data_IF_091397526390
#
_entry.id   IF_091397526390
#
_cell.length_a   1.000
_cell.length_b   1.000
_cell.length_c   1.000
_cell.angle_alpha   90.00
_cell.angle_beta   90.00
_cell.angle_gamma   90.00
#
_symmetry.space_group_name_H-M   'P 1'
#
loop_
_entity.id
_entity.type
_entity.pdbx_description
1 polymer ?
#
# COMPACT_ATOMS: atom_id res chain seq x y z
N UNK A 1 75.42 26.18 47.65
CA UNK A 1 74.34 26.79 45.68
C UNK A 1 73.57 25.37 45.78
N UNK A 2 71.99 24.87 46.03
CA UNK A 2 71.67 23.96 45.53
C UNK A 2 70.88 23.81 44.38
N UNK A 3 70.57 24.23 43.71
CA UNK A 3 69.65 24.13 42.26
C UNK A 3 68.53 23.06 42.06
N UNK A 4 67.34 23.63 42.66
CA UNK A 4 66.04 22.73 42.46
C UNK A 4 65.60 22.84 41.38
N UNK A 5 65.22 21.75 40.31
CA UNK A 5 65.02 21.81 39.16
C UNK A 5 63.49 21.44 39.21
N UNK A 6 62.78 22.52 38.60
CA UNK A 6 60.88 21.73 38.72
C UNK A 6 60.58 21.38 37.58
N UNK A 7 60.07 19.91 37.77
CA UNK A 7 59.70 18.77 36.16
C UNK A 7 58.14 19.86 36.38
N UNK A 8 57.68 20.45 35.46
CA UNK A 8 56.20 20.87 35.05
C UNK A 8 55.85 19.30 34.19
N UNK A 9 55.08 18.82 34.75
CA UNK A 9 54.34 17.32 33.94
C UNK A 9 53.11 18.10 33.34
N UNK A 10 53.05 18.41 32.11
CA UNK A 10 52.04 18.93 31.12
C UNK A 10 51.15 17.15 31.05
N UNK A 11 50.06 17.10 31.92
CA UNK A 11 49.04 16.05 31.45
C UNK A 11 48.06 16.73 30.46
N UNK A 12 48.48 15.78 29.20
CA UNK A 12 47.76 15.98 28.26
C UNK A 12 46.39 15.56 28.22
N UNK A 13 45.11 15.73 28.74
CA UNK A 13 43.95 14.90 29.14
C UNK A 13 43.30 15.24 27.59
N UNK A 14 43.59 13.94 26.52
CA UNK A 14 43.24 13.16 25.42
C UNK A 14 41.69 13.04 25.78
N UNK A 15 40.74 14.27 25.17
CA UNK A 15 39.27 14.01 25.08
C UNK A 15 39.06 13.25 24.04
N UNK A 16 38.45 11.66 24.30
CA UNK A 16 38.18 11.14 23.27
C UNK A 16 36.71 11.70 23.20
N UNK A 17 36.71 12.55 21.84
CA UNK A 17 34.80 12.66 21.83
C UNK A 17 34.63 11.48 20.74
N UNK A 18 33.95 10.70 21.24
CA UNK A 18 33.37 9.56 20.53
C UNK A 18 32.26 10.48 19.79
N UNK A 19 32.98 10.77 18.25
CA UNK A 19 32.24 11.48 16.90
C UNK A 19 30.95 10.19 17.15
N UNK A 20 29.74 10.07 17.20
CA UNK A 20 29.01 9.76 17.09
C UNK A 20 28.28 9.99 15.42
N UNK A 21 29.30 8.97 14.91
CA UNK A 21 29.20 9.15 12.97
C UNK A 21 27.37 8.78 13.31
N UNK A 22 26.50 9.98 12.35
CA UNK A 22 25.51 9.83 12.38
C UNK A 22 25.01 8.59 11.50
N UNK A 23 24.13 7.58 11.47
CA UNK A 23 23.47 6.99 10.83
C UNK A 23 24.08 7.57 8.93
N UNK A 24 24.22 6.63 8.25
CA UNK A 24 24.31 6.63 6.52
C UNK A 24 23.80 5.55 6.47
N UNK A 25 23.70 6.11 4.39
CA UNK A 25 23.23 4.75 3.49
C UNK A 25 22.36 5.04 2.45
N UNK A 26 21.84 4.18 1.63
CA UNK A 26 20.81 3.87 1.01
C UNK A 26 19.86 2.93 0.71
N UNK A 27 18.21 3.59 1.02
CA UNK A 27 17.80 2.44 0.92
C UNK A 27 16.33 2.55 0.30
N UNK A 28 16.35 0.81 -0.57
CA UNK A 28 15.40 1.04 -1.80
C UNK A 28 14.20 0.46 -1.56
N UNK A 29 13.26 0.49 -1.69
CA UNK A 29 11.59 0.15 -1.50
C UNK A 29 10.91 0.57 -2.35
N UNK A 30 10.30 -0.61 -2.73
CA UNK A 30 9.70 -0.97 -3.74
C UNK A 30 8.28 -1.58 -3.84
N UNK A 31 7.27 -1.51 -4.67
CA UNK A 31 6.18 -2.83 -4.98
C UNK A 31 4.77 -1.99 -4.58
N UNK A 32 3.60 -2.40 -3.69
CA UNK A 32 2.40 -1.58 -4.12
C UNK A 32 2.54 -0.14 -4.58
N UNK A 33 1.82 -0.12 -6.15
CA UNK A 33 1.48 0.86 -6.56
C UNK A 33 0.29 2.03 -5.73
N UNK A 34 -0.70 0.80 -4.87
CA UNK A 34 -1.60 1.85 -3.94
C UNK A 34 -0.54 2.49 -2.78
N UNK A 35 0.59 1.89 -2.44
CA UNK A 35 2.02 2.41 -1.63
C UNK A 35 2.21 3.61 -1.73
N UNK A 36 2.55 4.12 -3.31
CA UNK A 36 3.72 4.38 -3.70
C UNK A 36 3.44 5.95 -3.27
N UNK A 37 2.44 6.68 -3.25
CA UNK A 37 2.45 7.50 -2.49
C UNK A 37 2.85 7.96 -0.84
N UNK A 38 2.26 7.18 -0.53
CA UNK A 38 2.52 7.27 0.68
C UNK A 38 3.75 7.08 1.58
N UNK A 39 4.38 5.97 0.83
CA UNK A 39 5.74 5.54 1.02
C UNK A 39 6.86 6.66 0.50
N UNK A 40 6.41 7.54 -0.28
CA UNK A 40 7.39 8.79 -1.14
C UNK A 40 7.31 9.33 0.13
N UNK A 41 5.53 9.88 0.48
CA UNK A 41 5.66 10.87 1.82
C UNK A 41 6.39 10.61 3.32
N UNK A 42 6.68 9.24 3.59
CA UNK A 42 7.23 8.89 4.56
C UNK A 42 8.79 8.97 4.27
N UNK A 43 9.11 8.66 3.20
CA UNK A 43 10.73 8.69 3.00
C UNK A 43 10.72 10.24 2.61
N UNK A 44 9.93 11.29 2.07
CA UNK A 44 10.58 12.84 2.48
C UNK A 44 10.22 13.12 3.62
N UNK A 45 9.40 13.15 4.67
CA UNK A 45 9.28 13.19 5.92
C UNK A 45 10.77 12.48 7.03
N UNK A 46 10.98 11.38 6.52
CA UNK A 46 12.21 10.72 7.42
C UNK A 46 13.80 10.80 6.54
N UNK A 47 13.62 11.35 5.50
CA UNK A 47 14.70 12.33 5.39
C UNK A 47 15.00 13.64 5.89
N UNK A 48 14.04 14.03 6.29
CA UNK A 48 14.53 15.91 6.76
C UNK A 48 14.87 15.43 8.43
N UNK A 49 14.49 13.94 8.85
CA UNK A 49 15.09 13.74 10.48
C UNK A 49 16.51 13.10 10.01
N UNK A 50 16.73 12.02 9.11
CA UNK A 50 17.99 11.34 9.04
C UNK A 50 18.43 12.12 7.64
N UNK A 51 19.25 13.29 6.97
CA UNK A 51 19.70 13.57 5.90
C UNK A 51 20.63 12.82 5.45
N UNK A 52 21.41 12.29 6.31
CA UNK A 52 22.21 11.16 5.53
C UNK A 52 21.67 9.39 5.16
N UNK A 53 20.26 9.51 5.58
CA UNK A 53 20.08 8.23 4.79
C UNK A 53 19.21 8.74 3.38
N UNK A 54 19.40 8.07 2.72
CA UNK A 54 18.54 8.26 1.18
C UNK A 54 17.47 7.15 1.23
N UNK A 55 16.54 7.38 0.78
CA UNK A 55 15.17 6.21 0.50
C UNK A 55 14.56 6.71 -0.94
N UNK A 56 14.81 5.46 -1.52
CA UNK A 56 14.32 5.51 -2.62
C UNK A 56 13.22 4.68 -2.92
N UNK A 57 11.91 5.46 -3.43
CA UNK A 57 10.38 4.62 -3.63
C UNK A 57 9.83 4.16 -4.92
N UNK A 58 9.84 2.98 -5.46
CA UNK A 58 9.28 3.12 -6.96
C UNK A 58 8.53 1.82 -6.65
N UNK A 59 7.03 2.42 -7.45
CA UNK A 59 5.89 1.23 -7.46
C UNK A 59 6.20 0.11 -8.68
N UNK A 60 5.37 -0.32 -9.78
CA UNK A 60 5.15 -1.04 -10.09
C UNK A 60 4.21 -2.54 -9.40
N UNK A 61 3.58 -3.00 -8.43
CA UNK A 61 2.98 -3.56 -8.08
C UNK A 61 3.29 -4.61 -6.90
N UNK A 62 2.42 -4.82 -5.84
CA UNK A 62 3.18 -5.43 -5.04
C UNK A 62 3.71 -7.19 -5.38
N UNK A 63 3.62 -7.77 -6.34
CA UNK A 63 4.07 -8.93 -6.96
C UNK A 63 5.44 -8.62 -7.10
N UNK A 64 5.56 -7.23 -8.23
CA UNK A 64 6.76 -6.61 -8.50
C UNK A 64 8.14 -6.14 -7.06
N UNK A 65 7.46 -5.81 -6.31
CA UNK A 65 8.36 -5.60 -4.72
C UNK A 65 8.71 -7.22 -4.18
N UNK A 66 7.58 -7.50 -4.32
CA UNK A 66 7.88 -8.93 -3.45
C UNK A 66 9.15 -9.90 -4.54
N UNK A 67 8.73 -9.87 -5.59
CA UNK A 67 9.91 -10.72 -6.74
C UNK A 67 11.01 -9.88 -6.31
N UNK A 68 11.38 -8.77 -6.26
CA UNK A 68 12.44 -7.60 -5.78
C UNK A 68 13.07 -8.07 -4.23
N UNK A 69 12.43 -7.96 -3.36
CA UNK A 69 13.14 -8.67 -2.17
C UNK A 69 13.35 -9.83 -2.36
N UNK A 70 12.66 -10.74 -3.01
CA UNK A 70 13.26 -12.14 -3.04
C UNK A 70 14.36 -12.39 -3.72
N UNK A 71 14.89 -11.85 -4.74
CA UNK A 71 15.31 -11.77 -5.46
C UNK A 71 16.65 -11.07 -4.56
N UNK A 72 16.38 -10.14 -3.68
CA UNK A 72 17.78 -8.85 -3.15
C UNK A 72 18.01 -7.67 -3.76
N UNK A 73 17.15 -7.57 -4.49
CA UNK A 73 17.00 -6.11 -5.40
C UNK A 73 16.46 -4.79 -4.71
N UNK A 74 16.09 -4.91 -3.87
CA UNK A 74 15.29 -3.98 -2.92
C UNK A 74 15.56 -4.18 -1.48
N UNK A 75 15.94 -3.30 -0.43
CA UNK A 75 15.44 -3.64 1.08
C UNK A 75 14.21 -3.86 1.75
N UNK A 76 13.56 -2.94 1.25
CA UNK A 76 12.06 -3.10 1.98
C UNK A 76 10.70 -3.09 0.97
N UNK A 77 9.56 -4.26 0.32
CA UNK A 77 8.67 -4.62 -0.46
C UNK A 77 7.58 -3.98 0.33
N UNK A 78 6.99 -3.14 -0.35
CA UNK A 78 5.65 -2.33 0.29
C UNK A 78 4.58 -3.48 -1.04
N UNK A 79 3.36 -3.77 -0.08
CA UNK A 79 2.25 -4.60 0.06
C UNK A 79 1.29 -4.10 0.07
N UNK A 80 -0.04 -4.45 -0.65
CA UNK A 80 -1.12 -4.17 -0.51
C UNK A 80 -2.20 -5.65 -0.61
N UNK A 81 -1.63 -6.46 -0.27
CA UNK A 81 -2.00 -7.79 0.23
C UNK A 81 -0.65 -8.50 0.75
N UNK A 82 -1.76 -9.18 1.35
CA UNK A 82 -0.60 -10.79 2.27
C UNK A 82 0.33 -11.21 0.95
N UNK A 83 1.52 -11.78 1.16
CA UNK A 83 2.97 -12.64 0.35
C UNK A 83 2.13 -13.70 0.37
N UNK A 84 1.92 -14.87 -0.62
CA UNK A 84 1.51 -15.83 -1.44
C UNK A 84 2.48 -17.04 -0.69
N UNK A 85 1.57 -18.13 -0.56
CA UNK A 85 2.48 -19.53 0.03
C UNK A 85 3.07 -20.02 -0.85
N UNK A 86 3.21 -19.43 -2.72
CA UNK A 86 3.90 -20.36 -3.79
C UNK A 86 5.25 -18.41 -3.36
N UNK A 87 4.77 -17.56 -3.30
CA UNK A 87 5.96 -16.72 -3.14
C UNK A 87 6.98 -16.67 -2.03
N UNK A 88 6.47 -17.54 -0.61
CA UNK A 88 6.81 -17.79 0.53
C UNK A 88 7.77 -19.28 -0.05
N UNK A 89 7.46 -19.89 -0.86
CA UNK A 89 8.16 -20.79 -1.09
C UNK A 89 9.34 -20.87 -1.44
N UNK A 90 8.87 -19.78 -2.81
CA UNK A 90 10.20 -19.26 -3.61
C UNK A 90 11.18 -18.44 -2.63
N UNK A 91 10.98 -17.42 -1.55
CA UNK A 91 11.73 -17.15 -0.74
C UNK A 91 12.85 -17.61 -0.02
N UNK A 92 11.88 -18.79 0.35
CA UNK A 92 12.82 -19.93 1.26
C UNK A 92 13.88 -20.76 0.23
N UNK A 93 13.28 -21.06 -1.06
CA UNK A 93 14.79 -21.84 -1.71
C UNK A 93 15.92 -20.17 -2.11
N UNK A 94 15.35 -19.11 -2.17
CA UNK A 94 16.79 -18.02 -2.20
C UNK A 94 17.15 -17.86 -0.60
N UNK A 95 16.68 -18.70 0.43
CA UNK A 95 17.18 -18.16 1.77
C UNK A 95 16.45 -16.61 1.92
N UNK A 96 15.74 -15.92 1.93
CA UNK A 96 14.77 -14.72 1.88
C UNK A 96 13.97 -14.89 2.67
N UNK A 97 13.56 -14.38 4.10
CA UNK A 97 12.79 -14.76 5.36
C UNK A 97 11.98 -13.86 5.12
N UNK A 98 11.11 -13.60 4.49
CA UNK A 98 10.19 -12.03 4.55
C UNK A 98 9.45 -11.69 5.60
N UNK A 99 9.43 -10.69 6.34
CA UNK A 99 9.32 -10.22 7.71
C UNK A 99 8.02 -9.19 7.42
N UNK A 100 6.59 -9.61 8.01
CA UNK A 100 5.37 -9.24 7.37
C UNK A 100 5.70 -7.94 9.04
N UNK A 101 5.43 -6.50 8.05
CA UNK A 101 5.37 -5.30 9.12
C UNK A 101 4.19 -4.50 8.49
N UNK A 102 2.86 -4.71 9.53
CA UNK A 102 1.46 -3.87 9.32
C UNK A 102 1.94 -2.15 9.26
N UNK A 103 1.56 -1.28 8.24
CA UNK A 103 1.79 -0.31 8.69
C UNK A 103 0.57 0.79 8.00
N UNK A 104 -0.19 0.01 8.20
CA UNK A 104 -1.72 0.73 8.24
C UNK A 104 -2.85 -0.10 7.58
N UNK A 105 -4.22 0.70 7.33
CA UNK A 105 -5.16 -0.11 6.56
C UNK A 105 -5.76 0.69 5.74
N UNK A 106 -6.28 0.64 4.44
CA UNK A 106 -7.06 0.62 3.13
C UNK A 106 -8.54 -0.09 3.16
N UNK A 107 -9.50 1.20 2.77
CA UNK A 107 -10.73 0.67 2.16
C UNK A 107 -10.41 0.20 0.63
N UNK A 108 -10.38 -0.58 -0.46
CA UNK A 108 -10.70 -0.86 -1.37
C UNK A 108 -12.01 -0.38 -2.35
N UNK A 109 -11.58 1.18 -2.58
CA UNK A 109 -13.00 1.89 -3.23
C UNK A 109 -13.04 1.53 -4.65
N UNK A 110 -14.47 1.45 -4.67
CA UNK A 110 -15.33 1.26 -5.36
C UNK A 110 -15.99 2.54 -6.35
N UNK A 111 -15.21 3.00 -7.20
CA UNK A 111 -15.80 4.27 -8.01
C UNK A 111 -16.33 4.13 -9.37
N UNK A 112 -17.10 5.09 -9.55
CA UNK A 112 -17.90 5.34 -10.28
C UNK A 112 -17.58 6.90 -10.90
N UNK A 113 -18.00 7.68 -12.16
CA UNK A 113 -17.74 8.75 -12.74
C UNK A 113 -19.37 9.42 -11.76
N UNK A 114 -19.18 10.64 -11.34
CA UNK A 114 -19.88 11.63 -10.87
C UNK A 114 -21.61 11.74 -11.49
N UNK A 115 -21.31 11.63 -12.57
CA UNK A 115 -22.86 11.56 -13.19
C UNK A 115 -23.72 10.12 -13.02
N UNK A 116 -23.20 9.12 -12.88
CA UNK A 116 -23.41 7.77 -12.87
C UNK A 116 -24.74 7.85 -11.63
N UNK A 117 -26.15 7.67 -11.64
CA UNK A 117 -27.04 7.56 -10.57
C UNK A 117 -26.58 6.84 -9.27
N UNK A 118 -26.16 5.87 -9.96
CA UNK A 118 -25.90 4.41 -8.64
C UNK A 118 -24.87 4.96 -7.48
N UNK A 119 -25.96 4.50 -6.54
CA UNK A 119 -24.94 5.33 -5.00
C UNK A 119 -24.33 3.93 -4.45
N UNK A 120 -25.34 2.91 -4.44
CA UNK A 120 -24.37 1.68 -3.57
C UNK A 120 -24.76 0.82 -4.03
N UNK A 121 -23.44 -0.22 -4.65
CA UNK A 121 -23.69 -2.30 -4.57
C UNK A 121 -23.55 -2.83 -3.89
N UNK A 122 -23.82 -4.21 -4.04
CA UNK A 122 -23.19 -5.40 -3.32
C UNK A 122 -22.15 -6.36 -3.45
N UNK A 123 -21.25 -6.89 -2.97
CA UNK A 123 -20.45 -7.80 -3.42
C UNK A 123 -20.69 -8.58 -4.51
N UNK A 124 -22.10 -9.19 -4.31
CA UNK A 124 -22.44 -9.86 -5.74
C UNK A 124 -23.06 -9.25 -6.45
N UNK A 125 -23.72 -7.94 -6.45
CA UNK A 125 -23.35 -7.17 -7.85
C UNK A 125 -22.27 -6.71 -8.71
N UNK A 126 -20.90 -6.20 -7.49
CA UNK A 126 -19.82 -5.89 -8.31
C UNK A 126 -19.24 -7.82 -8.80
N UNK A 127 -19.53 -8.61 -7.81
CA UNK A 127 -18.92 -9.99 -8.98
C UNK A 127 -20.09 -10.33 -10.24
N UNK A 128 -20.92 -10.01 -10.19
CA UNK A 128 -21.93 -10.16 -11.49
C UNK A 128 -20.99 -9.05 -12.73
N UNK A 129 -20.92 -7.98 -12.24
CA UNK A 129 -19.98 -6.91 -13.47
C UNK A 129 -18.89 -7.31 -13.63
N UNK A 130 -18.02 -7.77 -12.75
CA UNK A 130 -16.39 -8.01 -12.90
C UNK A 130 -16.52 -9.62 -13.92
N UNK A 131 -17.50 -10.31 -13.56
CA UNK A 131 -17.66 -11.62 -14.28
C UNK A 131 -18.59 -11.57 -15.46
N UNK A 132 -18.90 -10.18 -15.84
CA UNK A 132 -19.72 -10.06 -17.33
C UNK A 132 -20.87 -10.62 -16.77
N UNK A 133 -21.73 -10.87 -15.79
CA UNK A 133 -23.16 -11.40 -15.87
C UNK A 133 -23.94 -10.05 -16.25
N UNK A 134 -23.14 -8.91 -15.56
CA UNK A 134 -23.81 -7.79 -15.51
C UNK A 134 -23.28 -6.69 -16.65
N UNK A 135 -23.99 -6.19 -17.47
CA UNK A 135 -22.99 -5.79 -18.76
C UNK A 135 -23.30 -4.21 -18.76
N UNK A 136 -24.94 -3.78 -18.20
CA UNK A 136 -25.84 -2.54 -18.52
C UNK A 136 -26.03 -2.34 -17.67
N UNK A 137 -26.02 -0.56 -16.72
CA UNK A 137 -26.48 -0.07 -16.21
C UNK A 137 -27.75 -0.05 -15.63
N UNK A 138 -28.50 -0.23 -16.89
CA UNK A 138 -29.83 -0.12 -16.23
C UNK A 138 -30.35 -1.59 -15.21
N UNK A 139 -29.78 -2.40 -15.76
CA UNK A 139 -29.75 -3.68 -14.60
C UNK A 139 -29.43 -3.68 -13.00
N UNK A 140 -28.89 -2.33 -13.00
CA UNK A 140 -28.54 -2.34 -11.53
C UNK A 140 -29.76 -0.72 -11.13
N UNK A 141 -30.52 -0.08 -11.81
CA UNK A 141 -31.07 0.88 -11.91
C UNK A 141 -30.78 1.76 -12.25
N UNK A 142 -29.47 2.22 -13.21
CA UNK A 142 -28.83 3.31 -13.94
C UNK A 142 -29.52 3.44 -15.21
N UNK A 143 -28.79 4.20 -16.09
CA UNK A 143 -29.40 4.73 -17.01
C UNK A 143 -28.81 3.23 -18.53
N UNK A 144 -29.78 3.71 -19.64
CA UNK A 144 -29.27 2.55 -20.32
C UNK A 144 -28.41 2.56 -21.65
N UNK A 145 -27.05 1.96 -20.47
CA UNK A 145 -25.59 2.46 -21.53
C UNK A 145 -24.95 1.18 -20.60
N UNK A 146 -23.93 0.70 -21.60
CA UNK A 146 -22.99 -0.29 -21.33
C UNK A 146 -21.95 0.25 -19.72
N UNK A 147 -21.61 -0.84 -19.15
CA UNK A 147 -20.62 -1.19 -17.70
C UNK A 147 -18.96 -0.99 -18.81
N UNK A 148 -18.25 -0.30 -18.46
CA UNK A 148 -16.59 -0.39 -18.66
C UNK A 148 -16.48 -0.86 -17.53
N UNK A 149 -16.20 -1.75 -16.91
CA UNK A 149 -15.24 -2.25 -15.72
C UNK A 149 -13.69 -2.39 -16.24
N UNK A 150 -13.28 -1.80 -14.90
CA UNK A 150 -11.67 -1.30 -15.11
C UNK A 150 -10.95 -2.14 -13.74
N UNK A 151 -9.86 -2.98 -14.22
CA UNK A 151 -9.23 -3.28 -13.17
C UNK A 151 -7.71 -2.81 -13.18
N UNK A 152 -6.67 -3.34 -12.12
CA UNK A 152 -5.47 -3.16 -11.92
C UNK A 152 -4.88 -4.56 -13.11
N UNK A 153 -3.71 -4.01 -13.16
CA UNK A 153 -2.49 -5.41 -14.06
C UNK A 153 -2.37 -6.59 -13.08
N UNK A 154 -2.28 -7.66 -13.27
CA UNK A 154 -1.91 -8.72 -12.58
C UNK A 154 -0.89 -8.65 -11.36
N UNK A 155 0.14 -7.76 -11.76
CA UNK A 155 1.31 -7.56 -10.32
C UNK A 155 0.49 -6.83 -9.33
N UNK A 156 -0.43 -5.99 -9.47
CA UNK A 156 -1.28 -4.98 -8.36
C UNK A 156 -2.07 -6.13 -7.12
N UNK A 157 -1.59 -5.57 -6.12
CA UNK A 157 -1.93 -6.41 -5.02
C UNK A 157 -3.68 -6.21 -4.54
N UNK A 158 -3.90 -4.85 -5.13
CA UNK A 158 -5.12 -4.42 -5.16
C UNK A 158 -6.41 -5.41 -5.95
N UNK A 159 -5.54 -5.48 -7.47
CA UNK A 159 -5.93 -6.84 -8.60
C UNK A 159 -6.09 -7.80 -7.86
N UNK A 160 -5.30 -8.85 -7.23
CA UNK A 160 -5.56 -9.77 -6.55
C UNK A 160 -6.21 -10.16 -5.36
N UNK A 161 -6.10 -9.15 -4.52
CA UNK A 161 -7.31 -9.08 -3.53
C UNK A 161 -8.64 -8.98 -3.76
N UNK A 162 -9.10 -7.62 -4.88
CA UNK A 162 -10.70 -7.36 -5.43
C UNK A 162 -10.73 -8.94 -6.15
N UNK A 163 -9.75 -9.77 -7.04
CA UNK A 163 -9.90 -10.89 -7.31
C UNK A 163 -10.79 -12.14 -6.77
N UNK A 164 -9.92 -12.23 -4.83
CA UNK A 164 -9.84 -13.19 -4.28
C UNK A 164 -11.22 -12.84 -3.14
N UNK A 165 -11.69 -11.72 -2.91
CA UNK A 165 -12.27 -10.70 -2.20
C UNK A 165 -13.98 -10.79 -3.20
N UNK A 166 -13.76 -10.79 -4.05
CA UNK A 166 -15.44 -9.92 -4.99
C UNK A 166 -14.99 -11.21 -6.42
N UNK A 167 -14.33 -11.42 -6.84
CA UNK A 167 -14.33 -12.27 -7.95
C UNK A 167 -14.66 -13.95 -7.64
N UNK A 168 -14.13 -13.94 -6.59
CA UNK A 168 -13.67 -15.18 -6.49
C UNK A 168 -14.88 -15.76 -5.00
N UNK A 169 -15.76 -14.56 -4.22
CA UNK A 169 -15.93 -14.72 -3.26
C UNK A 169 -15.44 -14.92 -2.20
N UNK A 170 -14.28 -14.86 -1.67
CA UNK A 170 -13.41 -15.60 -1.07
C UNK A 170 -13.22 -17.36 -0.78
N UNK A 171 -13.48 -17.91 -1.73
CA UNK A 171 -13.79 -19.21 -2.00
C UNK A 171 -12.57 -19.54 -2.88
N UNK A 172 -11.73 -20.72 -1.77
CA UNK A 172 -10.46 -21.05 -1.99
C UNK A 172 -10.58 -22.12 -3.59
N UNK A 173 -11.58 -22.69 -3.75
CA UNK A 173 -12.27 -23.70 -4.88
C UNK A 173 -12.91 -22.82 -5.67
N UNK A 174 -12.96 -21.63 -5.79
CA UNK A 174 -13.69 -20.81 -6.77
C UNK A 174 -12.49 -20.55 -7.97
N UNK A 175 -12.50 -20.92 -8.85
CA UNK A 175 -11.33 -20.27 -9.92
C UNK A 175 -11.57 -19.18 -11.28
N UNK A 176 -13.04 -18.45 -10.83
CA UNK A 176 -13.58 -17.73 -11.40
C UNK A 176 -12.69 -16.52 -11.87
N UNK A 177 -12.38 -16.14 -12.96
CA UNK A 177 -11.71 -15.00 -13.45
C UNK A 177 -12.28 -13.69 -13.60
N UNK A 178 -11.50 -12.62 -14.25
CA UNK A 178 -12.37 -11.24 -14.47
C UNK A 178 -13.03 -11.69 -16.06
N UNK A 179 -14.09 -11.47 -16.24
CA UNK A 179 -14.56 -11.20 -17.44
C UNK A 179 -13.28 -10.48 -18.82
N UNK A 180 -13.69 -11.12 -19.76
CA UNK A 180 -12.26 -10.31 -21.35
C UNK A 180 -12.29 -9.08 -21.58
N UNK A 181 -13.90 -8.86 -20.91
CA UNK A 181 -13.86 -7.25 -21.27
C UNK A 181 -13.66 -6.47 -20.30
N UNK A 182 -13.34 -6.92 -19.36
CA UNK A 182 -12.56 -5.85 -18.30
C UNK A 182 -10.97 -5.21 -18.54
N UNK A 183 -11.16 -4.25 -18.77
CA UNK A 183 -9.65 -3.24 -19.12
C UNK A 183 -8.85 -3.23 -18.08
N UNK A 184 -7.54 -3.37 -18.08
CA UNK A 184 -6.22 -3.86 -17.15
C UNK A 184 -5.79 -2.60 -17.01
N UNK A 185 -5.55 -1.26 -16.07
CA UNK A 185 -4.55 -0.46 -16.22
C UNK A 185 -3.60 0.19 -15.04
N UNK A 186 -2.22 0.57 -14.88
CA UNK A 186 -1.14 0.16 -14.83
C UNK A 186 -1.36 0.50 -13.55
N UNK A 187 -1.85 1.65 -12.98
CA UNK A 187 -1.94 2.59 -11.85
C UNK A 187 -3.26 2.68 -11.16
N UNK A 188 -3.31 3.15 -9.71
CA UNK A 188 -4.71 3.82 -9.03
C UNK A 188 -5.06 4.82 -9.86
N UNK A 189 -4.12 6.19 -10.34
CA UNK A 189 -3.92 7.22 -10.73
C UNK A 189 -5.30 6.88 -12.24
N UNK A 190 -4.32 6.18 -12.82
CA UNK A 190 -4.91 5.74 -13.99
C UNK A 190 -6.61 5.26 -14.11
N UNK A 191 -6.99 4.65 -12.84
CA UNK A 191 -8.43 4.41 -12.91
C UNK A 191 -9.46 5.56 -12.87
N UNK A 192 -8.42 6.38 -11.87
CA UNK A 192 -9.19 7.50 -11.09
C UNK A 192 -9.58 8.51 -12.39
N UNK A 193 -8.65 8.79 -13.89
CA UNK A 193 -8.39 9.51 -14.61
C UNK A 193 -9.86 8.67 -15.75
N UNK A 194 -9.90 7.65 -15.96
CA UNK A 194 -10.50 7.20 -16.92
C UNK A 194 -11.79 7.11 -16.40
N UNK A 195 -12.10 6.74 -14.97
CA UNK A 195 -13.79 7.19 -14.36
C UNK A 195 -14.17 8.59 -14.33
N UNK A 196 -13.35 9.49 -14.36
CA UNK A 196 -13.57 10.79 -13.96
C UNK A 196 -14.23 11.39 -15.39
N UNK A 197 -13.07 10.98 -16.74
CA UNK A 197 -13.87 11.16 -17.92
C UNK A 197 -14.88 10.40 -18.65
N UNK A 198 -14.81 9.09 -17.92
CA UNK A 198 -15.72 8.17 -18.39
C UNK A 198 -17.13 8.23 -18.07
N UNK A 199 -18.32 8.20 -18.12
CA UNK A 199 -19.95 8.05 -17.29
C UNK A 199 -20.14 6.93 -17.49
N UNK A 200 -19.63 5.77 -17.86
CA UNK A 200 -19.85 4.37 -17.89
C UNK A 200 -18.97 3.41 -17.15
N UNK A 201 -17.69 4.14 -16.73
CA UNK A 201 -16.81 3.47 -15.93
C UNK A 201 -17.05 2.93 -14.45
N UNK A 202 -17.06 2.19 -14.33
CA UNK A 202 -16.75 1.51 -12.75
C UNK A 202 -15.12 0.82 -12.79
N UNK A 203 -14.61 1.41 -11.61
CA UNK A 203 -13.16 0.79 -10.86
C UNK A 203 -13.15 0.84 -9.89
N UNK A 204 -11.88 0.22 -9.31
CA UNK A 204 -11.65 0.46 -8.03
C UNK A 204 -10.12 0.68 -7.61
N UNK A 205 -9.43 1.11 -6.47
CA UNK A 205 -8.51 1.81 -6.06
C UNK A 205 -8.42 1.94 -4.59
N UNK A 206 -7.38 1.71 -4.11
CA UNK A 206 -7.12 2.66 -2.50
C UNK A 206 -7.76 3.17 -2.11
N UNK A 207 -8.16 4.01 -1.01
CA UNK A 207 -9.11 5.39 -0.09
C UNK A 207 -7.92 6.54 -0.59
N UNK A 208 -6.91 5.96 -0.46
CA UNK A 208 -5.98 7.51 -0.60
C UNK A 208 -5.83 7.77 -2.30
N UNK A 209 -6.43 7.26 -3.38
CA UNK A 209 -6.96 8.20 -4.17
C UNK A 209 -7.96 8.11 -4.66
N UNK A 210 -8.88 8.59 -2.83
CA UNK A 210 -10.30 9.04 -3.71
C UNK A 210 -10.02 10.78 -4.06
N UNK A 211 -11.02 11.09 -4.72
CA UNK A 211 -10.71 12.45 -5.07
C UNK A 211 -12.33 13.46 -5.41
N UNK A 212 -12.13 14.64 -5.46
CA UNK A 212 -13.53 15.41 -5.30
C UNK A 212 -13.96 14.60 -7.59
N UNK A 213 -13.62 14.28 -8.05
CA UNK A 213 -13.20 13.91 -9.32
C UNK A 213 -14.75 12.88 -9.41
N UNK A 214 -14.05 12.13 -8.66
CA UNK A 214 -15.05 10.62 -8.83
C UNK A 214 -15.91 10.85 -7.57
N UNK A 215 -17.14 9.34 -7.91
CA UNK A 215 -17.88 9.37 -6.82
C UNK A 215 -17.70 7.75 -6.15
N UNK A 216 -17.36 7.80 -4.95
CA UNK A 216 -17.31 6.58 -4.09
C UNK A 216 -18.54 5.90 -4.10
N UNK A 217 -18.94 4.38 -3.99
CA UNK A 217 -20.21 3.82 -3.65
C UNK A 217 -19.72 3.23 -2.09
N UNK A 218 -21.01 3.13 -1.89
CA UNK A 218 -21.32 2.12 -0.85
C UNK A 218 -21.56 0.71 -0.93
N UNK A 219 -20.94 0.28 -0.14
CA UNK A 219 -20.64 -1.20 -0.59
C UNK A 219 -21.25 -2.15 0.79
N UNK A 220 -22.18 -3.25 0.36
CA UNK A 220 -22.66 -4.16 1.33
C UNK A 220 -21.98 -5.53 1.38
N UNK A 221 -21.87 -6.28 2.14
CA UNK A 221 -21.61 -7.75 2.07
C UNK A 221 -22.88 -8.78 2.29
N UNK A 222 -23.29 -8.52 3.45
CA UNK A 222 -24.69 -8.80 4.38
C UNK A 222 -25.41 -7.82 5.00
N UNK A 223 -26.19 -6.70 4.06
CA UNK A 223 -27.27 -6.23 4.91
C UNK A 223 -27.07 -4.68 4.74
N UNK A 224 -26.52 -3.91 5.38
CA UNK A 224 -26.06 -2.83 5.45
C UNK A 224 -24.87 -1.90 4.62
N UNK A 225 -25.18 -0.79 4.17
CA UNK A 225 -24.11 -0.59 3.14
C UNK A 225 -23.21 0.83 3.71
N UNK A 226 -21.96 0.57 3.79
CA UNK A 226 -21.04 1.68 4.12
C UNK A 226 -20.00 1.88 2.50
N UNK A 227 -19.74 2.90 3.54
CA UNK A 227 -18.82 4.11 2.08
C UNK A 227 -17.26 4.04 2.67
N UNK A 228 -16.34 3.85 2.09
CA UNK A 228 -15.14 3.89 2.08
C UNK A 228 -14.36 4.91 2.70
N UNK A 229 -14.94 4.97 4.32
CA UNK A 229 -14.66 6.10 5.36
C UNK A 229 -13.46 5.39 6.25
N UNK A 230 -12.37 6.49 6.68
CA UNK A 230 -11.18 5.65 8.07
C UNK A 230 -12.28 5.14 9.05
N UNK A 231 -13.35 5.97 9.59
CA UNK A 231 -14.06 5.26 10.69
C UNK A 231 -14.24 3.80 10.03
N UNK A 232 -15.18 3.55 9.32
CA UNK A 232 -15.87 2.55 8.36
C UNK A 232 -14.73 1.09 8.52
N UNK A 233 -13.36 1.80 8.47
CA UNK A 233 -12.49 0.39 7.81
C UNK A 233 -11.66 0.08 9.51
N UNK A 234 -11.79 1.11 10.52
CA UNK A 234 -11.34 0.58 11.55
C UNK A 234 -12.17 -0.17 12.57
N UNK A 235 -13.53 -0.35 12.23
CA UNK A 235 -14.99 -0.68 12.65
C UNK A 235 -14.88 -1.90 12.04
N UNK A 236 -14.20 -2.36 10.73
CA UNK A 236 -14.48 -3.14 10.25
C UNK A 236 -15.59 -3.34 9.50
N UNK A 237 -16.63 -2.52 9.19
CA UNK A 237 -17.42 -2.38 8.90
C UNK A 237 -17.60 -2.39 7.31
N UNK A 238 -16.23 -1.96 6.62
CA UNK A 238 -16.52 -1.64 4.92
C UNK A 238 -15.76 -2.97 4.67
N UNK A 239 -16.69 -3.68 4.01
CA UNK A 239 -16.52 -5.03 3.62
C UNK A 239 -15.29 -5.31 2.94
N UNK A 240 -14.51 -3.93 2.18
CA UNK A 240 -13.33 -4.46 0.93
C UNK A 240 -12.37 -3.38 1.72
N UNK A 241 -12.06 -3.56 3.32
CA UNK A 241 -10.81 -3.32 3.86
C UNK A 241 -10.17 -4.35 4.04
N UNK A 242 -8.27 -3.97 4.06
CA UNK A 242 -7.48 -4.57 4.34
C UNK A 242 -5.97 -4.07 4.83
N UNK A 243 -5.33 -4.54 5.28
CA UNK A 243 -4.39 -4.20 5.85
C UNK A 243 -3.06 -3.94 4.81
N UNK A 244 -2.15 -3.05 5.11
CA UNK A 244 -1.06 -2.32 4.47
C UNK A 244 0.33 -3.21 4.82
N UNK A 245 1.25 -3.66 3.75
CA UNK A 245 2.13 -4.00 4.58
C UNK A 245 3.82 -3.83 3.86
N UNK A 246 5.14 -3.69 4.83
CA UNK A 246 6.14 -3.71 4.46
C UNK A 246 6.68 -4.83 4.54
N UNK A 247 7.61 -5.99 4.15
CA UNK A 247 8.46 -6.90 3.90
C UNK A 247 10.04 -6.41 4.24
N UNK A 248 10.74 -7.39 5.12
CA UNK A 248 12.09 -6.72 4.72
C UNK A 248 12.64 -8.78 4.76
N UNK A 249 13.63 -8.34 4.27
CA UNK A 249 14.54 -10.09 4.52
C UNK A 249 14.84 -10.14 6.31
N UNK A 250 14.24 -10.99 6.88
CA UNK A 250 13.99 -11.38 8.46
C UNK A 250 13.71 -9.54 8.84
N UNK A 251 14.42 -10.03 10.45
CA UNK A 251 13.65 -8.77 10.91
C UNK A 251 14.79 -7.36 10.91
N UNK A 252 14.19 -6.29 10.80
CA UNK A 252 14.72 -4.93 10.11
C UNK A 252 16.18 -4.81 11.01
N UNK A 253 17.01 -4.01 10.68
CA UNK A 253 18.19 -3.70 11.10
C UNK A 253 18.73 -2.42 10.81
N UNK A 254 19.76 -2.22 11.22
CA UNK A 254 20.42 -1.19 10.72
C UNK A 254 20.00 0.35 10.61
N UNK A 255 19.78 1.08 9.40
CA UNK A 255 18.96 1.83 8.93
C UNK A 255 18.08 1.20 8.10
N UNK A 256 17.53 0.34 7.56
CA UNK A 256 16.50 -0.23 8.16
C UNK A 256 15.25 -0.20 9.00
N UNK A 257 15.84 -0.69 9.95
CA UNK A 257 14.89 -0.58 11.01
C UNK A 257 15.10 1.01 11.77
N UNK A 258 15.74 2.12 11.50
CA UNK A 258 14.88 3.05 11.83
C UNK A 258 14.39 3.39 10.59
N UNK A 259 14.05 3.78 9.89
CA UNK A 259 13.09 3.86 8.82
C UNK A 259 11.69 2.85 8.96
N UNK A 260 12.20 2.07 9.17
CA UNK A 260 10.75 1.34 9.68
C UNK A 260 9.93 1.80 11.17
N UNK A 261 10.91 1.97 12.57
CA UNK A 261 10.76 2.54 13.40
C UNK A 261 9.90 3.69 12.89
N UNK A 262 10.48 4.84 12.14
CA UNK A 262 9.92 6.05 11.71
C UNK A 262 8.82 5.46 11.49
N UNK A 263 8.44 4.61 10.58
CA UNK A 263 7.03 4.47 9.69
C UNK A 263 6.04 4.18 10.52
N UNK A 264 6.83 3.62 11.78
CA UNK A 264 6.10 2.87 12.62
C UNK A 264 5.48 4.22 13.82
N UNK A 265 6.14 5.03 14.20
CA UNK A 265 5.90 6.16 14.85
C UNK A 265 4.74 6.95 14.75
N UNK A 266 4.29 8.09 15.91
CA UNK A 266 3.64 8.95 15.77
C UNK A 266 3.46 9.91 14.46
N UNK A 267 5.14 9.78 14.04
CA UNK A 267 5.05 11.09 12.89
C UNK A 267 5.05 10.44 11.19
N UNK A 268 5.20 8.97 11.48
CA UNK A 268 4.69 8.14 10.52
C UNK A 268 4.00 8.10 9.77
N UNK A 269 2.94 7.27 10.79
CA UNK A 269 1.75 6.86 11.50
C UNK A 269 0.83 8.43 11.09
N UNK A 270 0.78 9.60 10.89
CA UNK A 270 0.28 10.89 10.44
C UNK A 270 0.59 11.05 9.24
N UNK A 271 1.82 10.76 8.60
CA UNK A 271 1.81 10.97 6.98
C UNK A 271 1.19 9.58 6.27
N UNK A 272 0.48 8.41 7.13
CA UNK A 272 -0.21 7.24 6.50
C UNK A 272 -1.83 8.18 6.66
N UNK A 273 -2.23 8.92 7.73
CA UNK A 273 -3.29 9.35 7.58
C UNK A 273 -3.18 10.46 6.71
N UNK A 274 -2.27 11.33 6.89
CA UNK A 274 -2.41 12.71 5.39
C UNK A 274 -2.81 12.16 4.18
N UNK A 275 -2.38 11.24 3.61
CA UNK A 275 -2.32 10.20 2.52
C UNK A 275 -3.90 9.83 2.00
N UNK A 276 -4.52 9.58 3.35
CA UNK A 276 -6.09 9.24 3.11
C UNK A 276 -5.81 8.03 3.06
N UNK A 277 -5.29 6.78 4.12
CA UNK A 277 -5.22 5.61 4.04
C UNK A 277 -5.37 5.79 6.15
N UNK A 278 -5.98 4.50 6.68
CA UNK A 278 -6.18 4.52 8.08
C UNK A 278 -4.99 4.19 9.14
N UNK A 279 -4.51 4.79 10.09
CA UNK A 279 -3.22 4.63 10.73
C UNK A 279 -3.53 3.36 11.52
N UNK A 280 -2.39 2.71 12.16
CA UNK A 280 -2.10 1.95 12.85
C UNK A 280 -2.96 2.61 14.43
N UNK A 281 -3.65 1.82 15.44
CA UNK A 281 -3.99 2.41 16.32
C UNK A 281 -3.22 2.02 17.62
N UNK A 282 -2.82 3.32 18.59
CA UNK A 282 -1.84 3.04 19.35
C UNK A 282 -2.37 2.37 20.94
#
# INVERSE_FOLDING_TARGET
MKTCLFIIIFLISCTWSSDIQEPSGFIQVKGSDTLVNAAQKLAEEFMKEYPYIFVAVTGGGSGVGIASLINKTTDIATASRRIKDKEKKIAKKWEVIPYEIIIGFDGVAIIVNKKNPIEKLTIRQLHDIYTGKIKNWNQLGGYDSSIVALSREVSSGTHIYFKERVVQLDKRENKEEFSSDVLLLSSNQAIVEEVASNPQAIGYVGMGYLSPRVKALAISDRGDYFLPTPQNVIEKKYPLSRPLFMYTNGEPRGIVKIFIDFVLNEKGQKQVEEVGFVPLEK
#
